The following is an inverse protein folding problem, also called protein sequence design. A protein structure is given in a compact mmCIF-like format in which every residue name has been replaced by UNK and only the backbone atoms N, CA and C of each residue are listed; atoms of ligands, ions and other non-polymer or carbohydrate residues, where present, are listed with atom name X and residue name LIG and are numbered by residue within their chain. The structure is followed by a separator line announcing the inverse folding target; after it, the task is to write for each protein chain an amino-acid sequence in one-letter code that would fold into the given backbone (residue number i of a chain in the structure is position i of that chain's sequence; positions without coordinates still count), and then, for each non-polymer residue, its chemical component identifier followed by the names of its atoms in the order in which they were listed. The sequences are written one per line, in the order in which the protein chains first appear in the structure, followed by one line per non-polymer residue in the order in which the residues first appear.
data_IF_509889629228
#
_entry.id   IF_509889629228
#
_cell.length_a   1.000
_cell.length_b   1.000
_cell.length_c   1.000
_cell.angle_alpha   90.00
_cell.angle_beta   90.00
_cell.angle_gamma   90.00
#
_symmetry.space_group_name_H-M   'P 1'
#
loop_
_entity.id
_entity.type
_entity.pdbx_description
1 polymer ?
#
# COMPACT_ATOMS: atom_id res chain seq x y z
N UNK A 1 -24.46 -59.12 14.52
CA UNK A 1 -25.82 -58.58 14.78
C UNK A 1 -25.63 -57.53 15.95
N UNK A 2 -26.17 -56.57 14.98
CA UNK A 2 -26.93 -55.40 15.50
C UNK A 2 -26.30 -54.77 17.20
N UNK A 3 -26.77 -53.38 17.21
CA UNK A 3 -27.10 -52.10 16.61
C UNK A 3 -26.81 -50.51 16.92
N UNK A 4 -26.02 -49.77 16.80
CA UNK A 4 -25.66 -48.66 16.74
C UNK A 4 -26.86 -47.29 17.20
N UNK A 5 -26.67 -47.29 18.04
CA UNK A 5 -27.81 -45.67 18.27
C UNK A 5 -27.27 -44.52 18.73
N UNK A 6 -27.39 -43.40 18.20
CA UNK A 6 -26.90 -42.23 17.95
C UNK A 6 -27.26 -41.19 18.64
N UNK A 7 -27.02 -40.10 19.33
CA UNK A 7 -27.67 -39.07 20.90
C UNK A 7 -26.77 -38.09 20.67
N UNK A 8 -26.41 -37.07 19.87
CA UNK A 8 -26.19 -35.90 20.13
C UNK A 8 -26.53 -35.03 21.25
N UNK A 9 -26.11 -34.12 22.11
CA UNK A 9 -26.52 -33.64 22.97
C UNK A 9 -25.42 -31.97 22.71
N UNK A 10 -26.79 -31.06 21.74
CA UNK A 10 -26.92 -29.77 21.84
C UNK A 10 -27.57 -29.20 22.70
N UNK A 11 -26.10 -28.15 23.10
CA UNK A 11 -26.71 -27.49 24.59
C UNK A 11 -27.53 -26.15 23.33
N UNK A 12 -28.70 -26.08 23.76
CA UNK A 12 -29.49 -24.47 23.41
C UNK A 12 -29.23 -23.29 24.28
N UNK A 13 -28.31 -22.16 23.67
CA UNK A 13 -28.62 -21.02 24.11
C UNK A 13 -29.90 -20.03 24.59
N UNK A 14 -30.10 -19.46 25.42
CA UNK A 14 -31.69 -19.37 25.79
C UNK A 14 -31.98 -17.92 24.57
N UNK A 15 -33.19 -17.99 24.37
CA UNK A 15 -33.87 -17.11 23.26
C UNK A 15 -33.85 -15.96 23.99
N UNK A 16 -33.79 -14.69 23.11
CA UNK A 16 -34.00 -13.34 23.39
C UNK A 16 -34.84 -13.18 23.89
N UNK A 17 -35.45 -12.34 25.02
CA UNK A 17 -36.67 -12.07 25.55
C UNK A 17 -37.35 -10.90 24.22
N UNK A 18 -38.16 -11.12 23.42
CA UNK A 18 -38.56 -9.43 22.92
C UNK A 18 -39.29 -8.90 23.70
N UNK A 19 -38.31 -7.59 24.18
CA UNK A 19 -39.20 -6.57 24.72
C UNK A 19 -40.47 -6.40 23.83
N UNK A 20 -41.95 -6.79 24.29
CA UNK A 20 -43.15 -6.27 23.39
C UNK A 20 -43.31 -4.56 23.77
N UNK A 21 -42.23 -3.88 23.01
CA UNK A 21 -42.62 -2.56 22.94
C UNK A 21 -44.19 -2.03 22.12
N UNK A 22 -44.33 -0.90 22.72
CA UNK A 22 -46.11 -0.99 22.33
C UNK A 22 -45.76 -0.08 20.56
N UNK A 23 -46.02 -1.24 19.34
CA UNK A 23 -45.76 -0.65 18.10
C UNK A 23 -47.16 -0.15 18.33
N UNK A 24 -47.47 0.67 17.87
CA UNK A 24 -48.31 1.44 17.10
C UNK A 24 -48.91 0.52 16.00
N UNK A 25 -49.68 -0.07 15.96
CA UNK A 25 -50.27 -0.67 15.30
C UNK A 25 -50.74 0.24 14.13
N UNK A 26 -50.59 0.77 13.14
CA UNK A 26 -51.42 2.05 11.95
C UNK A 26 -52.00 0.81 10.86
N UNK A 27 -53.68 0.60 11.72
CA UNK A 27 -54.53 -0.21 11.03
C UNK A 27 -54.48 0.68 9.46
N UNK A 28 -53.44 0.24 8.80
CA UNK A 28 -54.17 1.02 7.43
C UNK A 28 -55.81 0.39 7.28
N UNK A 29 -56.69 1.38 7.06
CA UNK A 29 -57.95 0.96 6.92
C UNK A 29 -57.80 1.35 5.64
N UNK A 30 -57.53 0.48 4.79
CA UNK A 30 -57.47 0.47 2.84
C UNK A 30 -58.96 0.87 2.59
N UNK A 31 -59.71 2.05 2.22
CA UNK A 31 -61.05 2.60 1.64
C UNK A 31 -60.75 3.18 0.26
N UNK A 32 -59.86 2.20 -0.73
CA UNK A 32 -60.28 2.27 -2.00
C UNK A 32 -60.00 1.47 -2.83
N UNK A 33 -60.85 0.97 -3.68
CA UNK A 33 -60.36 -0.14 -4.29
C UNK A 33 -60.12 0.42 -6.29
N UNK A 34 -59.72 1.84 -5.94
CA UNK A 34 -60.04 2.20 -7.39
C UNK A 34 -57.81 2.37 -7.83
N UNK A 35 -57.41 2.16 -8.66
CA UNK A 35 -56.28 2.40 -9.11
C UNK A 35 -55.55 3.43 -9.43
N UNK A 36 -56.84 4.76 -9.16
CA UNK A 36 -55.92 5.82 -9.45
C UNK A 36 -55.83 6.67 -8.38
N UNK A 37 -56.10 5.95 -7.17
CA UNK A 37 -55.73 6.50 -5.50
C UNK A 37 -54.53 6.07 -5.29
N UNK A 38 -53.63 5.36 -6.09
CA UNK A 38 -52.52 4.29 -5.82
C UNK A 38 -51.41 5.30 -5.84
N UNK A 39 -51.60 5.80 -6.96
CA UNK A 39 -50.53 6.92 -7.67
C UNK A 39 -50.19 7.96 -6.21
N UNK A 40 -51.04 8.27 -5.87
CA UNK A 40 -51.06 9.34 -5.17
C UNK A 40 -50.77 9.12 -3.70
N UNK A 41 -51.42 7.66 -3.62
CA UNK A 41 -51.06 7.39 -1.95
C UNK A 41 -49.12 6.69 -2.47
N UNK A 42 -48.16 6.30 -3.26
CA UNK A 42 -47.21 5.78 -3.45
C UNK A 42 -46.23 7.14 -3.41
N UNK A 43 -46.48 8.13 -3.85
CA UNK A 43 -45.75 9.76 -3.75
C UNK A 43 -45.96 10.56 -2.50
N UNK A 44 -47.42 10.06 -1.48
CA UNK A 44 -47.25 9.96 -0.49
C UNK A 44 -46.20 9.53 0.92
N UNK A 45 -45.52 8.36 0.32
CA UNK A 45 -44.86 7.81 1.26
C UNK A 45 -43.43 7.70 0.30
N UNK A 46 -43.32 8.76 -0.39
CA UNK A 46 -42.15 8.39 -1.22
C UNK A 46 -41.06 9.39 -0.01
N UNK A 47 -40.09 9.05 0.31
CA UNK A 47 -39.06 10.17 1.25
C UNK A 47 -38.81 11.13 0.24
N UNK A 48 -39.29 12.62 1.04
CA UNK A 48 -38.43 13.80 0.10
C UNK A 48 -37.00 13.63 0.08
N UNK A 49 -36.14 14.71 -0.28
CA UNK A 49 -34.95 14.45 -0.23
C UNK A 49 -34.40 15.67 1.16
N UNK A 50 -33.39 14.51 1.82
CA UNK A 50 -33.07 15.25 3.05
C UNK A 50 -33.59 14.77 4.31
N UNK A 51 -34.81 14.22 4.03
CA UNK A 51 -35.31 13.91 5.10
C UNK A 51 -34.99 12.79 6.30
N UNK A 52 -33.76 11.70 5.87
CA UNK A 52 -32.87 10.79 6.63
C UNK A 52 -31.43 11.86 6.63
N UNK A 53 -31.61 12.64 8.02
CA UNK A 53 -30.37 12.77 8.51
C UNK A 53 -29.55 11.47 9.50
N UNK A 54 -28.41 12.16 9.72
CA UNK A 54 -27.57 10.76 10.52
C UNK A 54 -28.58 10.27 11.59
N UNK A 55 -28.82 11.10 12.53
CA UNK A 55 -29.72 10.49 14.21
C UNK A 55 -30.54 9.34 13.69
N UNK A 56 -31.03 9.17 12.11
CA UNK A 56 -31.69 7.92 12.09
C UNK A 56 -31.82 6.70 11.38
N UNK A 57 -29.77 6.77 11.34
CA UNK A 57 -28.74 5.38 11.13
C UNK A 57 -28.46 5.01 12.28
N UNK A 58 -28.87 3.31 12.58
CA UNK A 58 -28.30 2.62 13.50
C UNK A 58 -26.75 3.02 13.20
N UNK A 59 -25.89 2.47 14.37
CA UNK A 59 -24.69 2.03 14.73
C UNK A 59 -24.57 0.92 13.35
N UNK A 60 -23.70 0.85 12.63
CA UNK A 60 -22.97 0.55 11.37
C UNK A 60 -24.09 -0.35 10.92
N UNK A 61 -25.26 0.73 10.27
CA UNK A 61 -26.14 -0.41 9.60
C UNK A 61 -26.06 0.34 7.95
N UNK A 62 -25.20 1.06 8.05
CA UNK A 62 -24.56 1.78 6.82
C UNK A 62 -23.32 0.73 6.34
N UNK A 63 -23.60 -0.78 5.19
CA UNK A 63 -22.81 -1.22 5.03
C UNK A 63 -22.17 -1.11 3.65
N UNK A 64 -21.22 -1.34 3.11
CA UNK A 64 -20.68 -1.30 2.11
C UNK A 64 -21.12 -1.59 0.54
N UNK A 65 -22.59 -2.36 0.41
CA UNK A 65 -23.33 -2.84 -0.57
C UNK A 65 -24.53 -1.58 -0.80
N UNK A 66 -24.24 -0.94 0.32
CA UNK A 66 -25.53 0.46 -0.08
C UNK A 66 -24.65 1.63 -0.09
N UNK A 67 -23.46 1.88 -0.40
CA UNK A 67 -22.67 3.02 -1.16
C UNK A 67 -22.28 2.48 -2.39
N UNK A 68 -23.21 3.60 -3.49
CA UNK A 68 -22.43 3.44 -5.20
C UNK A 68 -21.15 4.26 -5.03
N UNK A 69 -20.70 3.37 -5.92
CA UNK A 69 -19.32 3.82 -6.82
C UNK A 69 -18.87 5.45 -6.95
N UNK A 70 -18.00 5.54 -6.40
CA UNK A 70 -17.62 7.07 -6.14
C UNK A 70 -18.45 7.75 -5.30
N UNK A 71 -19.28 7.70 -4.45
CA UNK A 71 -19.97 8.25 -4.06
C UNK A 71 -19.32 9.14 -2.55
N UNK A 72 -17.99 8.54 -2.09
CA UNK A 72 -16.97 9.36 -1.05
C UNK A 72 -16.06 9.64 -2.01
N UNK A 73 -16.41 11.23 -1.51
CA UNK A 73 -15.47 12.47 -2.04
C UNK A 73 -14.72 12.92 -0.94
N UNK A 74 -13.51 13.41 -1.44
CA UNK A 74 -12.45 13.94 -0.26
C UNK A 74 -13.23 14.59 1.13
N UNK A 75 -14.81 15.52 0.94
CA UNK A 75 -15.18 16.48 2.05
C UNK A 75 -15.56 15.20 3.01
N UNK A 76 -15.93 13.74 2.32
CA UNK A 76 -16.19 12.36 3.37
C UNK A 76 -14.97 12.14 3.94
N UNK A 77 -13.76 12.72 4.18
CA UNK A 77 -13.08 12.04 4.62
C UNK A 77 -12.30 12.79 5.13
N UNK A 78 -12.21 12.51 6.90
CA UNK A 78 -11.65 12.91 7.87
C UNK A 78 -10.00 13.36 7.52
N UNK A 79 -9.08 13.83 8.29
CA UNK A 79 -8.09 13.64 8.50
C UNK A 79 -7.40 12.53 9.23
N UNK A 80 -6.61 12.15 8.53
CA UNK A 80 -5.44 10.16 9.15
C UNK A 80 -6.53 9.35 8.81
N UNK A 81 -7.61 9.92 8.35
CA UNK A 81 -8.44 8.56 7.77
C UNK A 81 -8.07 7.01 6.89
N UNK A 82 -6.90 7.78 6.04
CA UNK A 82 -6.23 6.88 5.09
C UNK A 82 -4.74 6.36 5.60
N UNK A 83 -5.04 5.00 6.12
CA UNK A 83 -3.62 4.45 6.91
C UNK A 83 -3.41 3.77 5.87
N UNK A 84 -2.09 3.17 6.25
CA UNK A 84 -1.26 2.33 5.28
C UNK A 84 -1.67 0.83 5.01
N UNK A 85 -2.86 0.19 5.63
CA UNK A 85 -3.37 -0.72 5.97
C UNK A 85 -4.73 -0.63 4.63
N UNK A 86 -4.93 0.66 4.38
CA UNK A 86 -6.03 0.86 3.27
C UNK A 86 -5.32 0.94 1.95
N UNK A 87 -3.74 1.34 1.67
CA UNK A 87 -3.64 1.86 0.71
C UNK A 87 -2.97 0.11 -0.31
N UNK A 88 -3.56 -0.31 -1.15
CA UNK A 88 -2.94 -1.80 -1.62
C UNK A 88 -1.48 -1.07 -2.29
N UNK A 89 -0.56 -2.17 -2.92
CA UNK A 89 0.43 -2.63 -3.58
C UNK A 89 0.42 -0.90 -4.70
N UNK A 90 0.84 -0.24 -4.84
CA UNK A 90 1.12 0.50 -6.18
C UNK A 90 0.18 1.40 -6.44
N UNK A 91 -0.73 1.55 -5.60
CA UNK A 91 -1.84 2.66 -5.36
C UNK A 91 -1.10 4.09 -5.60
N UNK A 92 -0.09 4.22 -4.78
CA UNK A 92 0.63 5.33 -4.58
C UNK A 92 1.39 5.56 -5.37
N UNK A 93 1.26 6.32 -6.59
CA UNK A 93 2.15 6.23 -7.72
C UNK A 93 3.37 7.83 -7.38
N UNK A 94 4.39 7.97 -7.95
CA UNK A 94 4.91 9.20 -7.94
C UNK A 94 4.62 10.66 -8.29
N UNK A 95 3.54 10.76 -8.99
CA UNK A 95 2.43 11.54 -9.54
C UNK A 95 1.45 11.95 -8.59
N UNK A 96 1.31 11.19 -7.37
CA UNK A 96 0.29 11.20 -6.35
C UNK A 96 1.24 11.74 -5.03
N UNK A 97 2.59 12.38 -5.26
CA UNK A 97 3.15 12.97 -4.56
C UNK A 97 3.03 14.04 -4.75
N UNK A 98 3.31 15.35 -3.41
CA UNK A 98 3.34 16.93 -3.41
C UNK A 98 4.98 16.98 -3.52
N UNK A 99 5.59 16.04 -3.65
CA UNK A 99 7.43 16.21 -3.54
C UNK A 99 7.77 15.25 -4.62
N UNK A 100 9.50 15.61 -5.05
CA UNK A 100 10.03 14.58 -5.53
C UNK A 100 11.08 13.56 -4.62
N UNK A 101 10.65 12.35 -4.24
CA UNK A 101 11.58 12.14 -3.55
C UNK A 101 13.07 12.11 -3.84
N UNK A 102 13.66 12.21 -5.23
CA UNK A 102 14.55 11.96 -5.68
C UNK A 102 14.54 13.43 -6.88
N UNK A 103 15.42 14.09 -6.60
CA UNK A 103 15.33 15.36 -7.46
C UNK A 103 16.80 15.42 -8.41
N UNK A 104 16.23 15.67 -9.48
CA UNK A 104 17.40 15.69 -10.58
C UNK A 104 16.71 16.41 -12.07
N UNK A 105 16.88 16.01 -13.36
CA UNK A 105 16.60 16.75 -14.76
C UNK A 105 14.88 16.84 -14.16
N UNK A 106 14.48 17.58 -14.73
CA UNK A 106 13.02 18.08 -14.33
C UNK A 106 12.26 16.88 -16.02
N UNK A 107 11.01 16.58 -15.56
CA UNK A 107 10.42 15.70 -16.18
C UNK A 107 10.95 14.44 -16.74
N UNK A 108 11.99 13.86 -15.74
CA UNK A 108 12.65 12.72 -15.71
C UNK A 108 12.40 11.83 -14.69
N UNK A 109 11.64 10.50 -14.72
CA UNK A 109 11.71 9.12 -14.11
C UNK A 109 13.16 8.92 -13.56
N UNK A 110 13.03 9.06 -12.41
CA UNK A 110 14.81 9.12 -11.80
C UNK A 110 14.53 7.93 -10.52
N UNK A 111 15.47 7.07 -10.76
CA UNK A 111 15.52 5.74 -9.75
C UNK A 111 16.75 5.58 -9.21
N UNK A 112 16.37 5.91 -7.44
CA UNK A 112 17.67 5.56 -6.60
C UNK A 112 17.67 4.21 -5.92
N UNK A 113 18.99 3.82 -6.67
CA UNK A 113 19.12 2.71 -5.95
C UNK A 113 20.06 2.49 -5.06
N UNK A 114 20.57 1.56 -3.57
CA UNK A 114 21.78 2.06 -2.94
C UNK A 114 21.49 0.18 -2.27
N UNK A 115 23.11 0.45 -1.61
CA UNK A 115 23.35 -1.06 -0.94
C UNK A 115 24.74 -1.21 -0.45
N UNK A 116 25.11 -2.19 -0.49
CA UNK A 116 26.36 -2.71 0.67
C UNK A 116 26.68 -3.91 0.00
N UNK A 117 27.97 -4.21 -0.26
CA UNK A 117 28.60 -5.67 -0.65
C UNK A 117 30.11 -5.71 0.11
N UNK A 118 30.10 -7.19 1.07
CA UNK A 118 31.46 -7.20 1.71
C UNK A 118 32.61 -7.38 0.44
N UNK A 119 34.00 -7.12 1.03
CA UNK A 119 34.87 -7.68 0.31
C UNK A 119 35.94 -8.24 0.99
N UNK A 120 36.95 -9.04 0.41
CA UNK A 120 38.01 -9.92 0.81
C UNK A 120 39.04 -9.39 -0.37
N UNK A 121 40.13 -8.65 0.10
CA UNK A 121 41.26 -8.70 -1.05
C UNK A 121 42.21 -9.66 -0.54
N UNK A 122 42.34 -10.85 -2.06
CA UNK A 122 43.03 -11.89 -1.66
C UNK A 122 44.72 -11.18 -1.56
N UNK A 123 45.60 -12.17 -0.96
CA UNK A 123 46.63 -11.94 -0.06
C UNK A 123 47.73 -11.57 -1.15
N UNK A 124 48.77 -10.20 -0.71
CA UNK A 124 49.28 -9.55 -1.70
C UNK A 124 49.26 -8.66 -2.96
N UNK A 125 46.97 -8.49 -2.61
CA UNK A 125 46.37 -7.58 -4.03
C UNK A 125 46.66 -6.54 -2.82
N UNK A 126 46.91 -5.22 -4.10
CA UNK A 126 46.55 -3.69 -3.39
C UNK A 126 45.19 -3.05 -3.98
N UNK A 127 44.56 -3.95 -4.90
CA UNK A 127 43.44 -3.38 -6.05
C UNK A 127 42.52 -4.58 -5.87
N UNK A 128 41.54 -4.12 -5.88
CA UNK A 128 40.44 -5.27 -6.38
C UNK A 128 39.47 -4.80 -7.06
N UNK A 129 38.44 -5.18 -7.88
CA UNK A 129 37.46 -5.19 -8.71
C UNK A 129 36.20 -5.68 -8.12
N UNK A 130 35.13 -5.09 -7.69
CA UNK A 130 33.59 -5.13 -7.39
C UNK A 130 32.77 -5.22 -7.84
N UNK A 131 31.97 -6.10 -8.89
CA UNK A 131 30.97 -5.82 -9.83
C UNK A 131 29.58 -6.02 -9.32
N UNK A 132 28.98 -4.51 -8.87
CA UNK A 132 27.80 -4.50 -8.09
C UNK A 132 26.27 -4.54 -9.18
N UNK A 133 25.22 -5.32 -9.19
CA UNK A 133 24.35 -5.70 -9.86
C UNK A 133 23.28 -4.93 -9.29
N UNK A 134 22.73 -4.22 -10.26
CA UNK A 134 21.89 -3.11 -9.71
C UNK A 134 20.53 -3.97 -10.21
N UNK A 135 19.27 -3.58 -8.99
CA UNK A 135 17.60 -4.43 -8.90
C UNK A 135 16.71 -3.57 -10.26
N UNK A 136 17.27 -2.67 -11.20
CA UNK A 136 16.06 -2.26 -12.25
C UNK A 136 17.46 -1.86 -12.90
N UNK A 137 18.00 -1.77 -14.69
CA UNK A 137 18.15 -1.57 -15.31
C UNK A 137 17.91 0.30 -15.83
N UNK A 138 18.95 1.16 -15.66
CA UNK A 138 19.10 2.35 -15.89
C UNK A 138 19.26 2.08 -17.56
N UNK A 139 18.38 3.54 -17.45
CA UNK A 139 18.01 3.68 -19.65
C UNK A 139 19.22 4.18 -20.38
N UNK A 140 20.49 4.53 -19.73
CA UNK A 140 21.77 4.62 -20.24
C UNK A 140 22.92 4.56 -18.96
N UNK A 141 24.53 4.81 -19.35
CA UNK A 141 25.29 4.66 -18.92
C UNK A 141 25.44 5.89 -17.69
N UNK A 142 24.96 7.32 -18.27
CA UNK A 142 25.02 8.64 -17.78
C UNK A 142 24.48 8.64 -16.12
N UNK A 143 24.01 7.50 -15.74
CA UNK A 143 23.44 7.50 -13.88
C UNK A 143 24.71 7.73 -13.29
N UNK A 144 24.52 8.72 -12.15
CA UNK A 144 25.79 9.23 -10.85
C UNK A 144 25.37 8.06 -10.19
N UNK A 145 27.00 7.29 -9.58
CA UNK A 145 26.62 6.13 -8.65
C UNK A 145 27.74 6.68 -7.63
N UNK A 146 27.80 7.01 -6.51
CA UNK A 146 28.94 7.29 -5.32
C UNK A 146 29.17 5.53 -4.65
N UNK A 147 30.44 5.36 -4.34
CA UNK A 147 30.98 4.78 -3.50
C UNK A 147 31.88 4.60 -2.01
N UNK A 148 31.34 4.44 -1.20
CA UNK A 148 32.61 4.43 -0.25
C UNK A 148 32.76 3.02 0.70
N UNK A 149 33.55 2.70 1.42
CA UNK A 149 34.54 1.88 2.08
C UNK A 149 34.19 1.57 3.69
N UNK A 150 34.34 0.82 4.32
CA UNK A 150 34.09 0.85 5.77
C UNK A 150 35.35 1.31 6.91
N UNK A 151 36.38 1.48 5.88
CA UNK A 151 37.63 1.76 6.19
C UNK A 151 38.19 2.79 5.55
N UNK A 152 38.58 4.20 5.83
CA UNK A 152 39.08 5.56 5.10
C UNK A 152 40.45 4.85 4.32
N UNK A 153 40.97 3.77 4.95
CA UNK A 153 42.15 2.88 4.19
C UNK A 153 42.08 2.56 2.65
N UNK A 154 40.69 2.28 2.84
CA UNK A 154 40.36 1.35 1.23
C UNK A 154 39.38 3.08 0.53
N UNK A 155 39.97 2.92 -0.54
CA UNK A 155 39.80 3.80 -1.72
C UNK A 155 38.95 3.66 -2.79
N UNK A 156 37.77 3.34 -2.97
CA UNK A 156 36.74 3.52 -3.99
C UNK A 156 36.66 4.03 -5.02
N UNK A 157 36.82 3.42 -6.15
CA UNK A 157 36.40 4.59 -7.75
C UNK A 157 35.55 3.53 -8.89
N UNK A 158 34.81 4.18 -9.19
CA UNK A 158 34.09 4.05 -10.28
C UNK A 158 35.20 3.35 -11.34
N UNK A 159 34.92 2.53 -11.63
CA UNK A 159 35.54 1.88 -13.27
C UNK A 159 35.21 1.72 -14.22
N UNK A 160 33.81 1.64 -14.53
CA UNK A 160 32.72 1.25 -15.25
C UNK A 160 31.38 1.40 -14.79
N UNK A 161 30.54 2.20 -15.81
CA UNK A 161 29.26 2.04 -15.66
C UNK A 161 28.22 1.25 -16.70
N UNK A 162 27.50 0.68 -16.35
CA UNK A 162 26.65 -0.36 -17.23
C UNK A 162 25.41 -0.28 -16.92
N UNK A 163 24.14 -0.77 -17.86
CA UNK A 163 22.71 -0.47 -17.55
C UNK A 163 22.12 -1.40 -16.39
N UNK A 164 22.93 -2.59 -16.29
CA UNK A 164 22.68 -3.44 -15.03
C UNK A 164 23.37 -3.80 -14.04
N UNK A 165 24.70 -3.04 -14.20
CA UNK A 165 25.58 -3.38 -13.15
C UNK A 165 26.69 -2.34 -12.76
N UNK A 166 27.58 -2.09 -12.05
CA UNK A 166 28.38 -1.22 -11.53
C UNK A 166 29.59 -1.64 -11.38
N UNK A 167 31.12 -1.25 -12.49
CA UNK A 167 32.54 -2.50 -12.15
C UNK A 167 32.60 -1.06 -10.80
N UNK A 168 33.39 -1.20 -9.46
CA UNK A 168 34.11 -0.50 -8.72
C UNK A 168 35.30 -1.04 -8.20
N UNK A 169 36.29 -0.45 -8.49
CA UNK A 169 37.95 -0.62 -8.13
C UNK A 169 37.59 -0.05 -6.92
N UNK A 170 38.70 -1.33 -5.45
CA UNK A 170 38.62 -0.79 -4.58
C UNK A 170 40.83 -1.02 -4.25
N UNK A 171 40.98 0.10 -4.02
CA UNK A 171 42.10 -0.24 -3.31
C UNK A 171 42.69 0.43 -1.88
N UNK A 172 43.96 -0.43 -1.50
CA UNK A 172 44.68 0.04 -0.50
C UNK A 172 45.99 0.23 -0.69
N UNK A 173 46.70 0.92 0.35
CA UNK A 173 47.96 1.26 0.49
C UNK A 173 48.68 -0.09 0.64
N UNK A 174 50.22 0.01 0.08
CA UNK A 174 51.00 -1.53 0.58
C UNK A 174 51.21 -1.63 2.16
N UNK A 175 50.93 -2.73 2.51
CA UNK A 175 51.47 -3.20 4.04
C UNK A 175 50.17 -3.16 4.66
N UNK A 176 49.41 -2.67 4.28
CA UNK A 176 47.77 -2.49 5.27
C UNK A 176 47.27 -4.15 5.31
N UNK A 177 47.30 -4.22 6.76
CA UNK A 177 46.71 -5.23 7.62
C UNK A 177 45.26 -6.16 7.35
N UNK A 178 44.34 -4.83 7.27
CA UNK A 178 43.14 -4.91 6.80
C UNK A 178 42.98 -5.61 5.22
N UNK A 179 42.57 -6.72 5.32
CA UNK A 179 41.70 -7.55 4.21
C UNK A 179 40.55 -7.49 3.76
N UNK A 180 39.45 -7.08 4.67
CA UNK A 180 37.89 -7.49 4.86
C UNK A 180 37.80 -6.03 5.21
N UNK A 181 36.42 -5.75 4.30
CA UNK A 181 35.34 -4.40 4.60
C UNK A 181 34.19 -4.91 3.75
N UNK A 182 33.84 -3.38 3.49
CA UNK A 182 32.21 -2.82 3.68
C UNK A 182 32.61 -2.16 2.56
N UNK A 183 32.23 -2.87 1.23
CA UNK A 183 31.79 -1.63 -0.10
C UNK A 183 30.12 -0.84 0.17
N UNK A 184 30.00 0.29 0.37
CA UNK A 184 28.56 0.67 0.47
C UNK A 184 28.74 1.69 -0.89
N UNK A 185 27.23 1.82 -1.63
CA UNK A 185 27.12 2.87 -2.86
C UNK A 185 25.91 3.28 -3.12
N UNK A 186 25.61 4.33 -3.62
CA UNK A 186 24.30 4.93 -3.94
C UNK A 186 24.22 5.28 -5.44
N UNK A 187 23.19 4.84 -6.08
CA UNK A 187 23.30 5.24 -7.67
C UNK A 187 21.82 5.87 -7.46
N UNK A 188 21.79 6.65 -8.67
CA UNK A 188 20.65 7.74 -9.26
C UNK A 188 20.95 8.19 -10.32
N UNK A 189 19.82 7.05 -11.54
CA UNK A 189 19.39 7.18 -12.62
C UNK A 189 18.33 7.26 -13.33
N UNK A 190 17.82 7.63 -14.82
CA UNK A 190 16.89 7.78 -15.08
C UNK A 190 16.61 6.23 -16.09
N UNK A 191 15.57 5.80 -14.83
CA UNK A 191 14.20 4.93 -15.28
C UNK A 191 14.24 4.32 -16.81
N UNK A 192 14.30 3.01 -17.40
CA UNK A 192 14.29 2.55 -18.34
C UNK A 192 12.56 2.40 -18.70
N UNK A 193 12.40 3.12 -19.90
CA UNK A 193 10.90 2.94 -19.98
C UNK A 193 10.12 1.89 -20.48
#
# INVERSE_FOLDING_TARGET
MNKARRITRIRRGRPFRRYDGYYKKMTIRGTSANWSDLEKDVMDHALTDDVISASHLQHRSVRSEAIEDYAIHSIHLSSESIISSKLALESVQPSHLSFNPVQGIPDTPLLQQFGYIPFTFPDEHEAIEITVPLQTSYQDEHYVVVASCSDPVFQAGIRKRQHEEVAIGITRPAGTLISEGWLYWISIGRMET
#
